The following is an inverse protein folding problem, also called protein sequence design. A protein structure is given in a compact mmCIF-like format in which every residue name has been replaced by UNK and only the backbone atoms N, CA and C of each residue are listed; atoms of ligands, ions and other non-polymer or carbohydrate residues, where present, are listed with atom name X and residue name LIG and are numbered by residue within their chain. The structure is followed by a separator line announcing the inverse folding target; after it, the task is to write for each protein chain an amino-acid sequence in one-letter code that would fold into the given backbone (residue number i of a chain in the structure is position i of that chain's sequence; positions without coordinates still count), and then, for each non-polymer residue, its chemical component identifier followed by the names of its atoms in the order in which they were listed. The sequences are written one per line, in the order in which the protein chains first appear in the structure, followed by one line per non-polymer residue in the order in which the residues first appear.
data_IF_164481702980
#
_entry.id   IF_164481702980
#
_cell.length_a   1.000
_cell.length_b   1.000
_cell.length_c   1.000
_cell.angle_alpha   90.00
_cell.angle_beta   90.00
_cell.angle_gamma   90.00
#
_symmetry.space_group_name_H-M   'P 1'
#
loop_
_entity.id
_entity.type
_entity.pdbx_description
1 polymer ?
#
# COMPACT_ATOMS: atom_id res chain seq x y z
N UNK A 1 1.30 -7.47 -16.84
CA UNK A 1 1.72 -6.45 -16.48
C UNK A 1 1.83 -5.42 -17.72
N UNK A 2 2.23 -5.73 -18.78
CA UNK A 2 2.19 -4.88 -19.43
C UNK A 2 0.88 -4.96 -21.13
N UNK A 3 -0.10 -5.50 -20.40
CA UNK A 3 -1.61 -5.40 -21.10
C UNK A 3 -2.53 -5.15 -20.33
N UNK A 4 -2.31 -4.13 -19.51
CA UNK A 4 -3.26 -3.39 -18.04
C UNK A 4 -3.37 -2.22 -18.70
N UNK A 5 -4.98 -1.88 -18.97
CA UNK A 5 -5.56 -0.77 -19.41
C UNK A 5 -6.23 -0.14 -18.25
N UNK A 6 -5.86 1.14 -17.93
CA UNK A 6 -6.65 1.72 -17.16
C UNK A 6 -7.39 2.99 -17.42
N UNK A 7 -8.54 3.06 -16.66
CA UNK A 7 -9.20 4.93 -16.94
C UNK A 7 -7.71 5.61 -16.62
N UNK A 8 -8.63 6.69 -17.85
CA UNK A 8 -7.76 8.04 -17.53
C UNK A 8 -8.29 9.23 -17.48
N UNK A 9 -7.82 10.33 -16.46
CA UNK A 9 -8.75 11.21 -16.43
C UNK A 9 -7.50 12.74 -16.45
N UNK A 10 -8.44 13.78 -17.31
CA UNK A 10 -8.33 14.94 -16.77
C UNK A 10 -7.69 15.54 -15.41
N UNK A 11 -6.79 16.72 -15.53
CA UNK A 11 -7.26 17.50 -14.03
C UNK A 11 -7.90 18.00 -13.17
N UNK A 12 -9.12 17.73 -13.75
CA UNK A 12 -10.52 18.19 -13.47
C UNK A 12 -10.93 16.79 -13.20
N UNK A 13 -10.49 15.85 -13.11
CA UNK A 13 -10.82 14.56 -12.84
C UNK A 13 -11.88 14.00 -13.45
N UNK A 14 -11.99 14.24 -14.68
CA UNK A 14 -12.92 13.89 -16.30
C UNK A 14 -12.40 12.94 -16.35
N UNK A 15 -13.16 11.43 -16.63
CA UNK A 15 -12.21 10.51 -17.49
C UNK A 15 -12.50 10.43 -18.84
N UNK A 16 -11.00 10.82 -19.35
CA UNK A 16 -11.40 10.98 -20.42
C UNK A 16 -10.50 10.03 -21.98
N UNK A 17 -10.84 8.74 -21.33
CA UNK A 17 -10.12 7.71 -21.87
C UNK A 17 -9.89 6.80 -20.75
N UNK A 18 -9.28 5.23 -21.80
CA UNK A 18 -8.44 4.74 -21.53
C UNK A 18 -7.05 3.89 -22.06
N UNK A 19 -5.87 3.77 -21.53
CA UNK A 19 -4.69 3.91 -21.77
C UNK A 19 -3.97 2.99 -21.26
N UNK A 20 -2.87 2.31 -21.96
CA UNK A 20 -1.94 1.40 -21.52
C UNK A 20 -0.99 1.84 -20.05
N UNK A 21 -1.11 0.75 -18.78
CA UNK A 21 -0.40 1.29 -17.67
C UNK A 21 1.70 2.23 -17.93
N UNK A 22 1.85 1.68 -19.28
CA UNK A 22 3.42 2.27 -19.90
C UNK A 22 3.05 3.57 -20.17
N UNK A 23 1.53 3.89 -21.17
CA UNK A 23 1.68 5.38 -21.31
C UNK A 23 1.10 6.48 -20.37
N UNK A 24 0.14 5.74 -19.19
CA UNK A 24 -0.37 6.18 -18.12
C UNK A 24 0.77 7.31 -17.50
N UNK A 25 1.55 6.23 -17.05
CA UNK A 25 3.08 7.09 -16.45
C UNK A 25 3.79 7.53 -17.20
N UNK A 26 3.75 7.19 -18.78
CA UNK A 26 4.87 8.21 -19.26
C UNK A 26 4.31 9.44 -19.77
N UNK A 27 3.01 9.53 -19.75
CA UNK A 27 2.21 10.61 -20.17
C UNK A 27 1.87 11.52 -18.68
N UNK A 28 1.97 11.02 -17.75
CA UNK A 28 1.54 11.44 -16.68
C UNK A 28 0.01 11.65 -16.84
N UNK A 29 -0.82 10.56 -16.95
CA UNK A 29 -2.44 11.04 -16.85
C UNK A 29 -2.79 10.90 -15.28
N UNK A 30 -3.69 10.82 -14.70
CA UNK A 30 -4.24 10.62 -13.47
C UNK A 30 -5.29 9.47 -13.81
N UNK A 31 -4.80 8.45 -12.80
CA UNK A 31 -5.95 6.98 -12.79
C UNK A 31 -6.03 6.62 -11.46
N UNK A 32 -6.90 5.85 -11.49
CA UNK A 32 -7.53 5.05 -10.15
C UNK A 32 -6.28 4.22 -9.57
N UNK A 33 -6.71 3.75 -8.42
CA UNK A 33 -5.77 2.56 -7.60
C UNK A 33 -6.54 2.56 -6.48
N UNK A 34 -6.28 1.46 -5.90
CA UNK A 34 -6.84 0.88 -4.47
C UNK A 34 -5.81 0.92 -3.53
N UNK A 35 -5.75 1.11 -2.08
CA UNK A 35 -4.97 1.19 -1.33
C UNK A 35 -5.60 0.71 -0.17
N UNK A 36 -4.69 -0.26 0.42
CA UNK A 36 -5.52 -1.02 1.51
C UNK A 36 -4.43 -1.17 2.73
N UNK A 37 -4.69 -0.04 3.71
CA UNK A 37 -4.05 -0.67 4.95
C UNK A 37 -4.13 -1.05 5.66
N UNK A 38 -3.67 -1.99 6.43
CA UNK A 38 -3.67 -3.61 7.95
C UNK A 38 -3.41 -2.87 8.91
N UNK A 39 -4.16 -2.81 10.21
CA UNK A 39 -4.38 -2.59 11.29
C UNK A 39 -4.53 -4.28 12.34
N UNK A 40 -3.43 -4.05 13.03
CA UNK A 40 -3.93 -5.52 13.81
C UNK A 40 -3.57 -4.98 15.78
N UNK A 41 -4.41 -5.51 16.41
CA UNK A 41 -4.10 -5.08 17.76
C UNK A 41 -3.36 -6.42 18.76
N UNK A 42 -2.76 -6.42 19.50
CA UNK A 42 -1.45 -7.30 19.83
C UNK A 42 -2.24 -6.56 21.28
N UNK A 43 -2.75 -6.96 22.47
CA UNK A 43 -3.00 -6.78 23.94
C UNK A 43 -3.54 -5.12 24.20
N UNK A 44 -2.95 -4.28 24.33
CA UNK A 44 -3.02 -2.83 24.14
C UNK A 44 -2.22 -2.09 23.25
N UNK A 45 -1.70 -2.94 22.18
CA UNK A 45 -0.93 -1.93 21.09
C UNK A 45 -1.48 -2.24 20.05
N UNK A 46 -2.00 -0.70 19.12
CA UNK A 46 -2.23 -0.82 17.54
C UNK A 46 -0.68 -0.96 17.13
N UNK A 47 -0.87 -2.02 15.62
CA UNK A 47 0.45 -2.43 14.63
C UNK A 47 -0.41 -1.83 13.57
N UNK A 48 0.22 -1.36 12.50
CA UNK A 48 0.20 -0.92 10.97
C UNK A 48 1.02 -2.29 10.22
N UNK A 49 0.72 -2.99 9.55
CA UNK A 49 1.15 -3.89 8.67
C UNK A 49 2.24 -3.22 7.34
N UNK A 50 2.63 -3.50 6.83
CA UNK A 50 3.58 -2.93 5.50
C UNK A 50 3.97 -4.01 4.78
N UNK A 51 3.52 -4.56 3.31
CA UNK A 51 4.59 -5.28 2.51
C UNK A 51 6.13 -4.98 2.32
N UNK A 52 6.49 -6.14 1.94
CA UNK A 52 8.24 -5.82 1.13
C UNK A 52 7.65 -5.93 0.03
N UNK A 53 7.98 -5.12 -0.72
CA UNK A 53 7.91 -5.42 -2.30
C UNK A 53 8.56 -6.25 -2.78
N UNK A 54 8.54 -6.99 -4.25
CA UNK A 54 9.35 -7.97 -4.50
C UNK A 54 10.76 -7.03 -5.28
N UNK A 55 11.98 -7.95 -5.33
CA UNK A 55 13.02 -7.24 -5.97
C UNK A 55 12.92 -7.57 -7.55
N UNK A 56 12.17 -8.10 -7.99
CA UNK A 56 11.68 -8.25 -9.40
C UNK A 56 10.29 -7.07 -10.00
N UNK A 57 10.16 -6.68 -8.80
CA UNK A 57 9.24 -5.15 -9.26
C UNK A 57 10.12 -4.20 -9.80
N UNK A 58 9.63 -3.88 -11.43
CA UNK A 58 10.18 -2.72 -11.94
C UNK A 58 10.68 -1.08 -10.70
N UNK A 59 9.40 -0.87 -10.42
CA UNK A 59 9.28 0.39 -9.91
C UNK A 59 9.54 -0.20 -8.26
N UNK A 60 10.48 0.96 -7.46
CA UNK A 60 10.46 0.36 -6.01
C UNK A 60 10.67 -0.65 -5.77
N UNK A 61 11.75 -1.79 -6.28
CA UNK A 61 11.86 -3.22 -5.59
C UNK A 61 12.11 -3.12 -4.47
N UNK A 62 12.35 -4.07 -3.25
CA UNK A 62 13.25 -4.06 -1.74
C UNK A 62 12.46 -3.23 -1.03
N UNK A 63 11.66 -2.68 -1.24
CA UNK A 63 10.95 -1.20 -0.20
C UNK A 63 10.01 -1.80 -0.04
N UNK A 64 9.54 -0.96 1.41
CA UNK A 64 8.35 -1.31 1.99
C UNK A 64 7.25 -0.50 1.43
N UNK A 65 6.21 -0.94 1.67
CA UNK A 65 4.82 -0.23 1.19
C UNK A 65 3.86 -0.38 1.71
N UNK A 66 2.19 0.57 1.66
CA UNK A 66 0.86 0.01 2.02
C UNK A 66 1.13 -1.38 1.56
N UNK A 67 0.05 -1.65 2.61
CA UNK A 67 -0.09 -3.28 2.78
C UNK A 67 -0.37 -4.37 1.66
N UNK A 68 -1.54 -3.48 1.02
CA UNK A 68 -1.67 -4.12 -0.84
C UNK A 68 -2.15 -2.77 -1.25
N UNK A 69 -1.61 -2.61 -2.90
CA UNK A 69 -2.02 -1.94 -3.63
C UNK A 69 -1.82 -1.89 -5.15
N UNK A 70 -2.93 -1.72 -5.40
CA UNK A 70 -2.72 -2.04 -6.99
C UNK A 70 -3.36 -0.93 -8.08
N UNK A 71 -3.50 -0.81 -9.27
CA UNK A 71 -4.41 -0.15 -10.00
C UNK A 71 -5.49 -0.73 -10.66
N UNK A 72 -6.41 0.08 -10.39
CA UNK A 72 -7.87 -0.52 -10.61
C UNK A 72 -7.89 -0.19 -12.72
N UNK A 73 -8.35 -1.53 -12.90
CA UNK A 73 -8.65 -1.91 -14.54
C UNK A 73 -9.34 -0.78 -14.96
N UNK A 74 -9.43 -0.89 -16.29
CA UNK A 74 -9.97 0.06 -17.30
C UNK A 74 -11.98 -0.67 -17.07
N UNK A 75 -12.26 -1.82 -16.65
CA UNK A 75 -13.17 -2.29 -16.48
C UNK A 75 -14.00 -2.49 -15.19
N UNK A 76 -12.89 -1.99 -14.00
CA UNK A 76 -13.32 -2.53 -12.69
C UNK A 76 -13.99 -1.32 -12.69
N UNK A 77 -14.47 -1.32 -11.04
CA UNK A 77 -14.80 -0.12 -10.21
C UNK A 77 -13.66 -0.33 -8.58
N UNK A 78 -14.21 0.69 -7.88
CA UNK A 78 -13.36 0.89 -6.71
C UNK A 78 -13.22 -0.66 -5.84
N UNK A 79 -14.68 -1.49 -5.98
CA UNK A 79 -14.75 -2.33 -5.24
C UNK A 79 -13.98 -3.80 -5.89
N UNK A 80 -13.90 -4.14 -6.69
CA UNK A 80 -13.17 -4.76 -7.42
C UNK A 80 -11.64 -4.93 -6.95
N UNK A 81 -11.30 -3.32 -6.58
CA UNK A 81 -9.87 -3.37 -6.13
C UNK A 81 -9.63 -4.02 -4.91
N UNK A 82 -10.51 -4.78 -4.41
CA UNK A 82 -10.27 -5.39 -2.93
C UNK A 82 -9.58 -6.67 -3.34
N UNK A 83 -9.74 -7.23 -4.74
CA UNK A 83 -8.97 -8.20 -5.45
C UNK A 83 -7.08 -7.77 -5.09
N UNK A 84 -6.88 -6.97 -4.76
CA UNK A 84 -5.45 -6.69 -4.57
C UNK A 84 -4.95 -7.49 -3.47
N UNK A 85 -5.78 -7.59 -2.44
CA UNK A 85 -5.89 -7.75 -1.35
C UNK A 85 -5.20 -9.55 -1.12
N UNK A 86 -6.09 -10.17 -1.68
CA UNK A 86 -6.26 -11.63 -2.25
C UNK A 86 -5.05 -11.79 -3.49
N UNK A 87 -4.90 -11.00 -3.79
CA UNK A 87 -3.91 -11.37 -5.20
C UNK A 87 -2.76 -11.46 -4.32
N UNK A 88 -2.22 -9.96 -4.04
CA UNK A 88 -0.59 -9.95 -3.23
C UNK A 88 -0.46 -10.77 -1.91
N UNK A 89 -1.58 -10.67 -1.14
CA UNK A 89 -1.52 -11.20 0.56
C UNK A 89 -2.20 -12.53 0.73
N UNK A 90 -2.91 -13.17 -0.31
CA UNK A 90 -3.42 -14.14 0.05
C UNK A 90 -4.58 -14.39 0.84
N UNK A 91 -4.76 -13.08 1.22
CA UNK A 91 -6.44 -12.75 2.52
C UNK A 91 -7.52 -12.49 1.76
N UNK A 92 -8.35 -13.67 1.87
CA UNK A 92 -9.53 -13.49 1.62
C UNK A 92 -10.72 -12.47 2.42
N UNK A 93 -11.09 -11.28 1.83
CA UNK A 93 -11.59 -10.01 2.47
C UNK A 93 -12.56 -9.46 1.71
N UNK A 94 -13.50 -9.37 2.20
CA UNK A 94 -14.93 -8.93 1.24
C UNK A 94 -14.75 -7.37 1.35
N UNK A 95 -14.77 -6.58 0.56
CA UNK A 95 -15.29 -5.25 0.11
C UNK A 95 -16.08 -4.27 1.71
N UNK A 96 -16.77 -5.25 2.11
CA UNK A 96 -17.60 -4.93 2.95
C UNK A 96 -17.11 -4.67 4.69
N UNK A 97 -16.06 -5.46 4.36
CA UNK A 97 -15.34 -5.64 5.91
C UNK A 97 -14.07 -4.56 5.76
N UNK A 98 -14.26 -3.16 4.92
CA UNK A 98 -13.32 -2.23 4.47
C UNK A 98 -13.81 -1.20 5.01
N UNK A 99 -13.10 -0.67 5.78
CA UNK A 99 -12.90 0.80 6.34
C UNK A 99 -13.36 1.92 5.43
N UNK A 100 -13.57 2.63 4.43
CA UNK A 100 -13.17 3.88 3.68
C UNK A 100 -12.43 4.96 4.20
N UNK A 101 -11.60 5.44 4.25
CA UNK A 101 -10.56 6.33 4.67
C UNK A 101 -10.50 7.22 3.54
N UNK A 102 -11.17 7.26 2.86
CA UNK A 102 -11.88 8.56 1.17
C UNK A 102 -10.99 8.46 0.66
N UNK A 103 -10.55 9.74 -0.78
CA UNK A 103 -9.94 9.63 -1.70
C UNK A 103 -8.78 11.32 -1.50
N UNK A 104 -7.45 10.25 -1.97
CA UNK A 104 -6.49 11.23 -1.62
C UNK A 104 -5.58 11.09 -3.31
N UNK A 105 -5.52 12.21 -3.66
CA UNK A 105 -4.73 13.04 -4.92
C UNK A 105 -3.34 13.29 -4.96
N UNK A 106 -2.51 12.76 -5.14
CA UNK A 106 -0.99 12.69 -5.13
C UNK A 106 -0.49 12.18 -6.40
N UNK A 107 0.60 12.71 -6.45
CA UNK A 107 1.64 12.75 -7.75
C UNK A 107 2.97 12.62 -7.18
N UNK A 108 3.88 11.70 -7.71
CA UNK A 108 5.34 11.44 -7.63
C UNK A 108 6.02 11.65 -9.04
N UNK A 109 7.18 12.17 -9.26
CA UNK A 109 8.25 12.21 -10.26
C UNK A 109 9.28 11.47 -9.78
N UNK A 110 9.45 10.46 -11.02
CA UNK A 110 10.84 9.74 -10.59
C UNK A 110 11.38 9.49 -12.44
N UNK A 111 12.30 10.43 -12.57
CA UNK A 111 12.70 10.77 -14.51
C UNK A 111 11.77 11.34 -14.79
N UNK A 112 11.59 10.08 -15.70
CA UNK A 112 10.57 10.28 -17.41
C UNK A 112 9.56 9.30 -16.64
N UNK A 113 9.26 8.80 -15.24
CA UNK A 113 7.84 8.32 -14.72
C UNK A 113 7.50 9.50 -13.92
N UNK A 114 5.74 9.64 -14.42
CA UNK A 114 5.04 10.43 -13.55
C UNK A 114 3.96 9.60 -13.09
N UNK A 115 3.37 9.46 -11.96
CA UNK A 115 2.44 9.02 -11.11
C UNK A 115 1.53 9.62 -10.78
N UNK A 116 0.11 9.94 -11.16
CA UNK A 116 -0.37 10.52 -10.81
C UNK A 116 -2.02 9.88 -10.40
N UNK A 117 -2.01 9.96 -9.20
CA UNK A 117 -2.70 8.63 -8.30
C UNK A 117 -4.41 9.44 -8.37
N UNK A 118 -5.65 8.94 -7.92
CA UNK A 118 -6.64 9.14 -7.46
C UNK A 118 -6.93 7.76 -6.37
N UNK A 119 -6.35 8.01 -5.48
CA UNK A 119 -6.17 7.26 -4.52
C UNK A 119 -7.28 6.83 -3.23
N UNK A 120 -8.13 5.63 -3.72
CA UNK A 120 -8.96 4.87 -2.96
C UNK A 120 -8.02 4.38 -1.76
N UNK A 121 -8.75 4.98 -0.50
CA UNK A 121 -8.04 4.27 0.39
C UNK A 121 -9.34 3.66 1.76
N UNK A 122 -8.79 2.51 1.77
CA UNK A 122 -9.32 2.00 2.42
C UNK A 122 -8.31 0.98 3.77
N UNK A 123 -9.25 0.84 5.08
CA UNK A 123 -8.03 0.11 6.08
C UNK A 123 -9.00 -0.92 6.06
N UNK A 124 -8.41 -2.30 6.55
CA UNK A 124 -8.86 -3.58 7.33
C UNK A 124 -8.42 -3.85 8.93
N UNK A 125 -9.50 -3.61 9.38
CA UNK A 125 -8.76 -4.59 10.94
C UNK A 125 -8.46 -5.77 10.98
N UNK A 126 -7.18 -6.29 10.80
CA UNK A 126 -6.97 -7.67 11.20
C UNK A 126 -7.12 -8.43 12.27
N UNK A 127 -7.68 -9.73 12.84
CA UNK A 127 -7.82 -10.35 13.98
C UNK A 127 -7.09 -11.67 13.83
N UNK A 128 -6.04 -11.65 12.78
CA UNK A 128 -5.04 -12.76 12.59
C UNK A 128 -3.85 -12.41 12.76
N UNK A 129 -2.34 -13.04 12.55
CA UNK A 129 -1.34 -12.79 12.57
C UNK A 129 -0.48 -13.07 11.06
N UNK A 130 1.05 -12.92 11.20
CA UNK A 130 1.85 -13.64 9.66
C UNK A 130 0.97 -14.58 9.53
N UNK A 131 0.67 -15.47 10.44
CA UNK A 131 0.37 -16.91 9.86
C UNK A 131 -0.52 -16.82 8.69
N UNK A 132 -1.41 -15.82 8.52
CA UNK A 132 -2.51 -15.69 7.84
C UNK A 132 -1.92 -15.35 6.17
N UNK A 133 -0.70 -15.29 6.27
CA UNK A 133 -0.10 -14.14 4.94
C UNK A 133 0.24 -15.25 4.11
N UNK A 134 -0.19 -15.75 2.67
CA UNK A 134 0.20 -15.99 1.85
C UNK A 134 0.35 -15.17 0.14
N UNK A 135 1.80 -14.99 0.60
CA UNK A 135 2.25 -13.99 -0.41
C UNK A 135 2.63 -14.55 -1.98
N UNK A 136 1.85 -13.83 -2.85
CA UNK A 136 2.44 -13.63 -4.62
C UNK A 136 3.95 -13.26 -4.18
N UNK A 137 5.04 -14.23 -4.41
CA UNK A 137 6.52 -14.00 -4.17
C UNK A 137 6.86 -12.92 -5.57
N UNK A 138 6.05 -13.12 -6.54
CA UNK A 138 6.73 -11.71 -7.76
C UNK A 138 5.98 -10.48 -7.09
N UNK A 139 5.31 -10.26 -6.30
CA UNK A 139 4.57 -9.14 -5.81
C UNK A 139 4.90 -8.34 -4.73
N UNK A 140 5.02 -9.26 -3.64
CA UNK A 140 5.27 -9.29 -2.21
C UNK A 140 6.39 -10.50 -1.72
N UNK A 141 7.23 -9.97 -1.43
CA UNK A 141 8.65 -10.79 -0.41
C UNK A 141 8.47 -11.24 0.65
N UNK A 142 7.53 -10.02 1.44
CA UNK A 142 7.46 -10.22 2.84
C UNK A 142 6.39 -8.98 3.46
N UNK A 143 6.33 -9.37 4.99
CA UNK A 143 5.21 -8.57 5.84
C UNK A 143 5.98 -8.23 6.65
N UNK A 144 5.64 -7.19 7.03
CA UNK A 144 6.40 -6.47 8.80
C UNK A 144 5.09 -5.56 9.46
N UNK A 145 5.45 -5.48 10.64
CA UNK A 145 4.60 -4.73 11.22
C UNK A 145 5.14 -3.73 12.08
N UNK A 146 4.44 -2.92 12.57
CA UNK A 146 5.05 -1.55 13.01
C UNK A 146 4.18 -1.20 13.84
N UNK A 147 4.68 -0.52 15.63
CA UNK A 147 3.35 -0.21 16.30
C UNK A 147 3.21 1.35 15.68
N UNK A 148 1.60 1.54 15.83
CA UNK A 148 1.18 2.33 15.12
C UNK A 148 1.73 3.71 15.50
N UNK A 149 1.76 4.20 16.84
CA UNK A 149 2.47 5.19 17.26
C UNK A 149 3.68 5.58 16.41
N UNK A 150 4.73 4.74 16.38
CA UNK A 150 6.08 4.73 16.42
C UNK A 150 5.98 5.10 14.85
N UNK A 151 4.92 4.86 13.78
CA UNK A 151 5.13 4.92 12.62
C UNK A 151 4.18 6.14 12.28
N UNK A 152 3.56 6.43 13.13
CA UNK A 152 2.83 7.95 12.98
C UNK A 152 4.19 9.02 13.81
N UNK A 153 5.10 8.90 14.68
CA UNK A 153 6.20 9.84 14.78
C UNK A 153 7.13 9.92 13.48
N UNK A 154 7.32 8.74 13.41
CA UNK A 154 8.19 8.13 11.95
C UNK A 154 8.00 9.32 10.42
N UNK A 155 7.20 9.46 10.37
CA UNK A 155 6.29 9.80 9.09
C UNK A 155 5.70 11.50 9.80
N UNK A 156 5.59 11.89 10.86
CA UNK A 156 5.27 13.17 11.17
C UNK A 156 6.68 14.01 11.56
N UNK A 157 7.74 12.94 11.65
CA UNK A 157 8.85 13.82 11.31
C UNK A 157 9.59 13.92 12.97
N UNK A 158 9.17 12.98 14.25
CA UNK A 158 9.38 12.94 15.80
C UNK A 158 10.40 11.92 15.74
N UNK A 159 10.69 10.93 14.74
CA UNK A 159 11.80 9.35 14.75
C UNK A 159 12.07 9.47 13.22
N UNK A 160 13.53 9.34 13.59
CA UNK A 160 14.48 8.63 12.11
C UNK A 160 14.78 7.71 11.68
N UNK A 161 14.47 6.64 12.58
CA UNK A 161 14.15 5.85 12.57
C UNK A 161 12.84 5.21 13.18
N UNK A 162 12.51 3.82 12.66
CA UNK A 162 11.83 3.55 13.41
C UNK A 162 11.89 1.27 13.75
N UNK A 163 11.14 0.86 14.35
CA UNK A 163 11.40 -0.82 14.76
C UNK A 163 10.77 -1.67 13.66
N UNK A 164 10.91 -2.78 13.02
CA UNK A 164 9.90 -3.14 12.16
C UNK A 164 10.34 -5.02 13.01
N UNK A 165 8.96 -5.60 12.58
CA UNK A 165 9.23 -6.89 13.08
C UNK A 165 8.20 -7.75 11.86
N UNK A 166 8.82 -8.71 11.14
CA UNK A 166 8.10 -9.38 10.25
C UNK A 166 8.63 -10.70 9.53
N UNK A 167 8.35 -11.03 8.97
CA UNK A 167 8.93 -12.19 7.96
C UNK A 167 9.84 -11.69 6.27
N UNK A 168 10.23 -12.02 5.12
CA UNK A 168 10.44 -12.21 4.12
C UNK A 168 10.90 -13.35 4.00
N UNK A 169 10.50 -13.55 2.58
CA UNK A 169 10.62 -14.85 1.59
C UNK A 169 11.93 -15.16 1.65
N UNK A 170 13.21 -16.21 1.23
CA UNK A 170 14.24 -16.26 0.66
C UNK A 170 13.47 -17.02 -0.65
N UNK A 171 14.37 -17.08 -1.35
CA UNK A 171 14.37 -18.08 -2.68
C UNK A 171 13.86 -19.22 -2.93
N UNK A 172 14.11 -20.41 -1.54
CA UNK A 172 13.56 -21.58 -1.37
C UNK A 172 11.94 -21.46 -0.78
N UNK A 173 11.49 -20.09 -0.54
CA UNK A 173 10.33 -19.56 -0.12
C UNK A 173 10.39 -20.11 1.26
N UNK A 174 11.27 -20.08 1.78
CA UNK A 174 11.16 -20.12 3.71
C UNK A 174 11.02 -18.57 4.08
N UNK A 175 10.54 -18.57 5.32
CA UNK A 175 9.69 -17.19 5.92
C UNK A 175 11.19 -17.38 6.90
N UNK A 176 12.41 -15.70 6.43
CA UNK A 176 13.29 -15.71 7.12
C UNK A 176 12.51 -14.10 8.44
N UNK A 177 12.74 -14.36 9.21
CA UNK A 177 12.19 -13.89 10.34
C UNK A 177 12.79 -11.91 9.87
N UNK A 178 12.55 -10.96 10.20
CA UNK A 178 12.67 -9.69 10.56
C UNK A 178 12.52 -9.46 11.85
N UNK A 179 13.70 -8.45 12.23
CA UNK A 179 13.55 -7.89 13.76
C UNK A 179 14.82 -6.61 13.64
N UNK A 180 14.54 -5.71 13.13
CA UNK A 180 15.21 -4.34 12.80
C UNK A 180 15.13 -2.91 13.07
N UNK A 181 16.00 -1.88 13.04
CA UNK A 181 15.65 -0.64 12.49
C UNK A 181 15.70 -0.64 11.55
N UNK A 182 14.61 0.47 10.94
CA UNK A 182 14.70 1.12 9.53
C UNK A 182 14.36 2.38 9.32
N UNK A 183 15.12 2.64 8.21
CA UNK A 183 15.23 4.57 7.59
C UNK A 183 13.89 4.77 6.57
N UNK A 184 14.11 5.78 6.68
CA UNK A 184 12.89 6.24 5.22
C UNK A 184 13.24 5.73 4.25
N UNK A 185 14.66 5.54 3.44
CA UNK A 185 15.20 5.00 2.81
C UNK A 185 14.75 3.53 2.06
N UNK A 186 14.45 3.47 2.98
CA UNK A 186 13.78 1.91 2.83
C UNK A 186 12.25 1.59 2.78
N UNK A 187 11.27 2.47 2.75
CA UNK A 187 10.45 2.65 2.22
C UNK A 187 9.92 3.12 0.83
N UNK A 188 9.00 2.95 0.22
CA UNK A 188 8.61 3.84 -0.96
C UNK A 188 8.54 5.26 -0.51
N UNK A 189 8.38 6.05 -1.38
CA UNK A 189 8.45 7.82 -1.47
C UNK A 189 7.29 8.07 -2.25
N UNK A 190 6.33 7.98 -0.74
CA UNK A 190 4.91 8.86 -0.93
C UNK A 190 5.47 9.96 -0.19
N UNK A 191 4.12 11.36 -1.11
CA UNK A 191 4.29 12.10 -0.40
C UNK A 191 3.78 12.59 0.87
N UNK A 192 4.14 13.82 1.69
CA UNK A 192 4.31 13.68 3.24
C UNK A 192 2.99 13.78 3.39
N UNK A 193 2.24 14.58 3.02
CA UNK A 193 1.19 14.86 2.60
C UNK A 193 -0.09 13.72 2.93
N UNK A 194 0.71 12.51 2.40
CA UNK A 194 0.00 11.69 2.30
C UNK A 194 -0.07 10.50 3.32
N UNK A 195 1.09 9.99 4.13
CA UNK A 195 1.31 9.93 5.05
C UNK A 195 0.57 10.19 6.59
N UNK A 196 0.49 11.91 6.37
CA UNK A 196 0.15 12.63 7.29
C UNK A 196 -1.51 12.48 7.19
N UNK A 197 -2.17 12.19 6.11
CA UNK A 197 -3.38 12.60 5.66
C UNK A 197 -3.61 10.64 6.37
N UNK A 198 -3.33 9.72 6.15
CA UNK A 198 -3.34 8.19 6.35
C UNK A 198 -3.30 8.11 7.42
N UNK A 199 -2.35 8.81 7.71
CA UNK A 199 -2.26 8.83 9.82
C UNK A 199 -3.40 8.97 10.86
N UNK A 200 -3.86 10.03 10.27
CA UNK A 200 -4.88 11.10 10.77
C UNK A 200 -6.32 10.26 10.99
N UNK A 201 -6.29 9.61 9.51
CA UNK A 201 -7.47 8.89 9.02
C UNK A 201 -8.00 7.26 9.89
N UNK A 202 -6.75 6.91 10.13
CA UNK A 202 -6.58 5.67 10.71
C UNK A 202 -6.53 5.61 12.26
N UNK A 203 -6.32 6.87 12.66
CA UNK A 203 -6.36 7.52 14.26
C UNK A 203 -7.49 7.84 14.56
N UNK A 204 -8.35 8.30 13.67
CA UNK A 204 -9.72 8.66 14.14
C UNK A 204 -10.39 7.15 13.98
N UNK A 205 -9.82 6.12 13.27
CA UNK A 205 -10.68 4.67 13.32
C UNK A 205 -10.20 4.26 14.43
N UNK A 206 -8.94 3.81 14.44
CA UNK A 206 -8.76 3.31 15.85
C UNK A 206 -9.11 3.95 17.55
N UNK A 207 -9.47 5.05 17.48
CA UNK A 207 -10.06 6.21 18.45
C UNK A 207 -11.82 5.82 18.80
N UNK A 208 -12.49 5.33 17.64
CA UNK A 208 -14.16 5.21 17.66
C UNK A 208 -14.14 4.01 18.03
N UNK A 209 -14.64 4.03 18.86
CA UNK A 209 -15.37 3.11 19.78
C UNK A 209 -17.01 2.58 19.23
#
# INVERSE_FOLDING_TARGET
MESEKLKIFDDNRNQIGVASREEVHRVGYWHEVFHCWFVGKEKDTDYIYLQLRSEVKKDYPGLFDITAAGHLLAEESVMDGVREVREELGIDVSFHELEPLGVIYYRVFNGNFIDKEIANIFLYKMSGGFEDFKLQEDEVSGIIKVKFDDFADFWLGGKETIHIEGFKMDEESHKIHIDQMAGKNQFVTHQNSYYETVIQRIAQKLNSK
#
